data_IF_104742890809
#
_entry.id   IF_104742890809
#
_cell.length_a   1.000
_cell.length_b   1.000
_cell.length_c   1.000
_cell.angle_alpha   90.00
_cell.angle_beta   90.00
_cell.angle_gamma   90.00
#
_symmetry.space_group_name_H-M   'P 1'
#
loop_
_entity.id
_entity.type
_entity.pdbx_description
1 polymer ?
#
# COMPACT_ATOMS: atom_id res chain seq x y z
N UNK A 1 10.34 8.36 -24.58
CA UNK A 1 11.49 7.43 -23.64
C UNK A 1 11.17 7.04 -22.22
N UNK A 2 10.39 8.60 -21.31
CA UNK A 2 9.99 8.47 -19.92
C UNK A 2 9.41 7.60 -19.01
N UNK A 3 8.09 7.70 -20.35
CA UNK A 3 7.12 6.60 -19.38
C UNK A 3 7.26 5.26 -19.27
N UNK A 4 8.05 4.36 -20.24
CA UNK A 4 8.35 3.11 -19.55
C UNK A 4 9.60 2.86 -18.53
N UNK A 5 10.45 4.08 -18.10
CA UNK A 5 11.29 4.15 -17.37
C UNK A 5 10.59 4.46 -15.58
N UNK A 6 9.57 5.29 -16.31
CA UNK A 6 8.86 6.06 -14.84
C UNK A 6 7.99 3.95 -14.72
N UNK A 7 7.35 3.48 -15.02
CA UNK A 7 6.61 2.60 -15.20
C UNK A 7 7.41 1.52 -14.61
N UNK A 8 8.76 0.97 -14.94
CA UNK A 8 9.58 0.62 -14.38
C UNK A 8 10.02 0.97 -13.15
N UNK A 9 10.19 1.62 -12.95
CA UNK A 9 10.51 2.71 -11.24
C UNK A 9 9.24 1.85 -10.43
N UNK A 10 8.46 2.27 -10.54
CA UNK A 10 6.69 1.59 -9.76
C UNK A 10 6.95 0.04 -9.84
N UNK A 11 7.33 -0.36 -10.77
CA UNK A 11 7.34 -1.97 -10.97
C UNK A 11 8.57 -2.67 -9.36
N UNK A 12 9.60 -2.11 -9.97
CA UNK A 12 10.73 -2.15 -8.93
C UNK A 12 10.11 -1.88 -7.59
N UNK A 13 9.73 -0.56 -7.13
CA UNK A 13 9.18 -0.29 -5.89
C UNK A 13 8.55 -1.26 -5.58
N UNK A 14 7.44 -1.41 -6.42
CA UNK A 14 6.26 -2.77 -6.04
C UNK A 14 7.01 -3.96 -5.39
N UNK A 15 7.76 -4.46 -6.44
CA UNK A 15 8.88 -5.90 -5.87
C UNK A 15 9.40 -5.72 -4.75
N UNK A 16 9.97 -4.25 -4.33
CA UNK A 16 10.45 -4.27 -3.16
C UNK A 16 9.94 -4.57 -1.87
N UNK A 17 8.60 -3.22 -2.07
CA UNK A 17 7.75 -3.82 -1.51
C UNK A 17 6.74 -5.11 -0.89
N UNK A 18 6.91 -5.92 -1.81
CA UNK A 18 6.57 -7.43 -1.85
C UNK A 18 7.59 -8.46 -0.63
N UNK A 19 8.68 -8.14 -0.94
CA UNK A 19 9.85 -8.12 0.15
C UNK A 19 9.66 -7.71 0.90
N UNK A 20 9.69 -6.48 1.56
CA UNK A 20 9.82 -5.83 2.96
C UNK A 20 8.57 -6.27 3.85
N UNK A 21 7.45 -6.49 2.85
CA UNK A 21 5.59 -6.28 3.08
C UNK A 21 4.83 -8.08 3.50
N UNK A 22 6.06 -8.85 2.76
CA UNK A 22 5.98 -10.57 2.66
C UNK A 22 5.24 -10.96 3.48
N UNK A 23 5.87 -10.87 4.85
CA UNK A 23 5.20 -11.51 6.15
C UNK A 23 4.06 -10.36 6.54
N UNK A 24 3.55 -9.60 6.37
CA UNK A 24 2.32 -8.75 7.24
C UNK A 24 1.26 -8.89 5.93
N UNK A 25 1.74 -9.46 4.46
CA UNK A 25 0.72 -9.71 3.79
C UNK A 25 0.11 -11.27 3.58
N UNK A 26 1.29 -11.97 4.02
CA UNK A 26 1.10 -13.31 4.06
C UNK A 26 -0.16 -14.45 4.23
N UNK A 27 -1.78 -13.52 4.75
CA UNK A 27 -3.21 -13.79 4.87
C UNK A 27 -3.53 -13.51 3.61
N UNK A 28 -2.95 -12.28 2.51
CA UNK A 28 -3.90 -11.88 1.51
C UNK A 28 -3.78 -12.80 0.45
N UNK A 29 -4.38 -13.29 -0.08
CA UNK A 29 -4.27 -14.33 -1.48
C UNK A 29 -3.91 -13.51 -2.35
N UNK A 30 -2.86 -13.88 -3.12
CA UNK A 30 -1.91 -13.36 -4.45
C UNK A 30 -2.72 -12.53 -5.41
N UNK A 31 -4.02 -13.23 -5.39
CA UNK A 31 -5.13 -12.40 -6.68
C UNK A 31 -5.36 -11.00 -6.34
N UNK A 32 -6.05 -10.85 -4.83
CA UNK A 32 -6.10 -9.55 -4.36
C UNK A 32 -4.83 -8.49 -4.24
N UNK A 33 -3.63 -9.02 -4.48
CA UNK A 33 -2.66 -8.25 -3.87
C UNK A 33 -2.25 -8.01 -5.78
N UNK A 34 -2.55 -9.01 -6.66
CA UNK A 34 -2.30 -8.41 -8.00
C UNK A 34 -3.13 -7.63 -8.38
N UNK A 35 -4.61 -7.59 -8.06
CA UNK A 35 -5.41 -6.51 -8.31
C UNK A 35 -5.43 -5.38 -8.11
N UNK A 36 -5.14 -5.61 -6.25
CA UNK A 36 -4.18 -4.14 -6.08
C UNK A 36 -2.96 -3.30 -6.90
N UNK A 37 -1.88 -3.90 -7.40
CA UNK A 37 -1.15 -4.14 -7.75
C UNK A 37 -1.73 -3.00 -9.27
N UNK A 38 -2.31 -3.94 -10.34
CA UNK A 38 -2.95 -3.76 -11.73
C UNK A 38 -3.91 -2.63 -11.69
N UNK A 39 -4.36 -2.07 -10.63
CA UNK A 39 -5.50 -0.86 -10.33
C UNK A 39 -4.46 -0.06 -9.85
N UNK A 40 -3.61 0.32 -9.26
CA UNK A 40 -2.62 1.35 -8.76
C UNK A 40 -1.82 1.56 -10.16
N UNK A 41 -1.38 0.42 -10.66
CA UNK A 41 -1.02 0.91 -12.57
C UNK A 41 -1.41 1.34 -12.94
N UNK A 42 -2.54 1.40 -13.37
CA UNK A 42 -3.58 1.82 -14.18
C UNK A 42 -3.92 2.95 -13.63
N UNK A 43 -3.96 3.45 -12.60
CA UNK A 43 -4.23 5.15 -11.74
C UNK A 43 -3.03 5.63 -12.37
N UNK A 44 -2.56 5.64 -11.88
CA UNK A 44 -0.67 6.31 -11.99
C UNK A 44 -0.54 6.59 -13.78
N UNK A 45 -0.70 5.52 -14.26
CA UNK A 45 -0.61 5.55 -15.71
C UNK A 45 -1.26 6.70 -16.64
N UNK A 46 -2.85 7.04 -15.76
CA UNK A 46 -3.83 7.40 -16.07
C UNK A 46 -3.37 9.23 -15.39
N UNK A 47 -2.90 8.88 -14.30
CA UNK A 47 -2.48 10.53 -13.72
C UNK A 47 -1.10 11.00 -14.77
N UNK A 48 -0.15 9.83 -14.84
CA UNK A 48 0.90 10.54 -15.64
C UNK A 48 0.37 10.86 -17.15
N UNK A 49 -0.34 10.22 -17.68
CA UNK A 49 -0.68 10.67 -19.04
C UNK A 49 -1.86 11.20 -19.23
N UNK A 50 -2.38 12.55 -18.36
CA UNK A 50 -3.88 13.18 -18.59
C UNK A 50 -2.92 14.87 -17.49
N UNK A 51 -1.90 14.31 -16.03
CA UNK A 51 -1.79 15.98 -15.28
C UNK A 51 0.09 15.49 -15.56
N UNK A 52 0.69 14.75 -15.95
CA UNK A 52 2.02 14.46 -15.95
C UNK A 52 2.71 14.10 -15.45
N UNK A 53 4.67 14.08 -15.67
CA UNK A 53 5.76 13.48 -14.60
C UNK A 53 5.10 13.58 -13.37
N UNK A 54 5.37 15.34 -12.64
CA UNK A 54 5.48 15.74 -12.14
C UNK A 54 4.05 15.30 -10.43
N UNK A 55 2.91 15.06 -11.19
CA UNK A 55 1.94 14.71 -10.33
C UNK A 55 1.96 13.05 -9.72
N UNK A 56 2.28 12.22 -10.90
CA UNK A 56 2.81 10.59 -11.09
C UNK A 56 3.57 10.22 -10.09
N UNK A 57 4.73 11.34 -9.62
CA UNK A 57 5.74 10.70 -8.78
C UNK A 57 4.87 11.61 -7.16
N UNK A 58 4.31 12.64 -7.67
CA UNK A 58 3.97 13.03 -6.10
C UNK A 58 2.69 12.27 -5.63
N UNK A 59 1.68 11.74 -6.58
CA UNK A 59 0.78 10.52 -5.97
C UNK A 59 2.08 9.20 -5.48
N UNK A 60 2.74 8.79 -6.21
CA UNK A 60 4.12 7.58 -5.70
C UNK A 60 4.41 8.08 -4.20
N UNK A 61 4.81 9.02 -3.84
CA UNK A 61 5.30 10.03 -2.66
C UNK A 61 4.69 10.04 -1.46
N UNK A 62 2.93 9.85 -2.00
CA UNK A 62 2.11 10.61 -1.03
C UNK A 62 1.72 9.30 -0.62
N UNK A 63 1.50 7.71 -1.67
CA UNK A 63 1.23 6.72 -1.26
C UNK A 63 2.55 6.10 -0.27
N UNK A 64 3.71 6.31 -0.73
CA UNK A 64 5.28 5.63 0.11
C UNK A 64 4.43 6.22 1.47
N UNK A 65 4.36 7.62 1.71
CA UNK A 65 4.31 8.42 3.46
C UNK A 65 2.86 7.60 3.60
N UNK A 66 2.07 7.55 3.12
CA UNK A 66 0.62 6.83 4.03
C UNK A 66 1.32 5.29 4.57
N UNK A 67 1.83 4.55 3.38
CA UNK A 67 2.31 3.66 3.61
C UNK A 67 3.21 3.47 4.99
N UNK A 68 4.09 4.32 5.04
CA UNK A 68 5.17 4.50 6.32
C UNK A 68 4.31 4.87 7.77
N UNK A 69 3.46 6.04 7.30
CA UNK A 69 2.80 6.49 8.74
C UNK A 69 1.82 5.34 9.18
N UNK A 70 1.40 4.12 8.28
CA UNK A 70 -0.27 3.35 8.78
C UNK A 70 1.02 2.29 9.23
N UNK A 71 2.02 1.68 8.63
CA UNK A 71 2.77 0.58 9.39
C UNK A 71 4.12 1.42 10.59
N UNK A 72 4.89 2.40 10.36
CA UNK A 72 5.46 2.69 11.26
C UNK A 72 4.98 3.43 12.28
N UNK A 73 3.72 4.35 12.34
CA UNK A 73 3.67 4.91 13.54
C UNK A 73 1.64 4.50 13.57
N UNK A 74 0.98 4.12 12.94
CA UNK A 74 0.18 3.42 13.07
C UNK A 74 -0.03 2.32 13.76
N UNK A 75 0.44 1.15 13.19
CA UNK A 75 0.35 -0.31 13.61
C UNK A 75 1.55 -0.53 14.81
N UNK A 76 2.30 0.08 14.54
CA UNK A 76 3.61 -0.01 15.12
C UNK A 76 3.88 0.62 16.56
N UNK A 77 3.94 1.92 16.30
CA UNK A 77 3.79 2.46 17.39
C UNK A 77 2.82 3.07 18.01
N UNK A 78 2.10 3.18 17.50
CA UNK A 78 0.31 3.93 18.17
C UNK A 78 -0.25 2.01 19.18
N UNK A 79 -0.33 1.04 18.01
CA UNK A 79 -0.77 -0.23 18.52
C UNK A 79 -0.09 -1.89 18.82
N UNK A 80 1.37 -1.25 18.80
CA UNK A 80 2.13 -2.20 19.22
C UNK A 80 2.61 -3.79 18.00
N UNK A 81 1.38 -3.15 16.74
CA UNK A 81 1.57 -4.20 15.73
C UNK A 81 2.80 -3.96 15.32
N UNK A 82 4.18 -5.18 15.08
CA UNK A 82 4.68 -5.40 14.39
C UNK A 82 5.10 -4.83 12.65
N UNK A 83 5.73 -3.48 12.50
CA UNK A 83 5.19 -3.25 11.16
C UNK A 83 5.45 -3.92 9.92
N UNK A 84 6.61 -4.74 9.97
CA UNK A 84 6.92 -5.76 8.82
C UNK A 84 5.51 -7.51 8.80
N UNK A 85 5.68 -7.72 9.97
CA UNK A 85 4.67 -8.95 10.54
C UNK A 85 3.27 -9.00 10.66
N UNK A 86 2.60 -7.97 11.15
CA UNK A 86 1.50 -7.86 11.86
C UNK A 86 1.29 -8.75 12.46
N UNK A 87 2.39 -8.66 13.58
CA UNK A 87 2.27 -9.51 15.07
C UNK A 87 1.78 -8.24 16.30
N UNK A 88 1.38 -8.50 17.25
CA UNK A 88 0.45 -9.85 17.53
C UNK A 88 -0.85 -10.19 16.29
N UNK A 89 -0.66 -11.25 15.86
CA UNK A 89 -1.84 -11.04 14.66
C UNK A 89 -3.37 -11.19 15.05
N UNK A 90 -3.41 -11.53 16.25
CA UNK A 90 -5.12 -11.04 16.98
C UNK A 90 -5.42 -9.73 17.00
N UNK A 91 -4.22 -8.96 17.43
CA UNK A 91 -4.69 -7.41 17.65
C UNK A 91 -4.87 -6.51 16.30
N UNK A 92 -3.94 -7.10 15.27
CA UNK A 92 -4.15 -6.89 14.07
C UNK A 92 -5.20 -7.29 13.13
N UNK A 93 -5.70 -8.01 13.28
CA UNK A 93 -7.09 -8.56 12.89
C UNK A 93 -8.52 -7.88 13.63
N UNK A 94 -8.18 -7.82 15.26
CA UNK A 94 -9.00 -7.37 15.56
C UNK A 94 -9.77 -5.88 15.18
N UNK A 95 -8.33 -4.65 15.19
CA UNK A 95 -8.01 -3.69 14.47
C UNK A 95 -8.73 -3.58 13.22
N UNK A 96 -8.34 -4.14 12.20
CA UNK A 96 -8.82 -4.54 11.08
C UNK A 96 -10.35 -4.57 10.98
N UNK A 97 -10.91 -5.61 11.53
CA UNK A 97 -12.19 -5.68 11.84
C UNK A 97 -12.94 -4.19 12.46
N UNK A 98 -12.16 -3.99 13.52
CA UNK A 98 -13.09 -2.53 14.03
C UNK A 98 -13.05 -1.57 12.99
N UNK A 99 -12.02 -1.01 12.13
CA UNK A 99 -11.68 0.09 10.99
C UNK A 99 -13.40 -0.16 10.09
N UNK A 100 -13.02 -1.74 10.00
CA UNK A 100 -14.48 -1.94 8.92
C UNK A 100 -15.88 -1.73 9.36
N UNK A 101 -16.19 -1.98 10.65
CA UNK A 101 -17.00 -2.17 10.92
C UNK A 101 -17.70 -0.51 11.62
N UNK A 102 -16.41 0.29 11.57
CA UNK A 102 -16.45 1.23 11.63
C UNK A 102 -17.33 2.25 10.38
N UNK A 103 -16.74 1.74 9.39
CA UNK A 103 -16.62 2.59 7.63
C UNK A 103 -18.53 2.10 7.72
N UNK A 104 -18.61 0.97 7.68
CA UNK A 104 -19.66 0.32 7.89
C UNK A 104 -21.44 1.19 8.54
N UNK A 105 -21.14 1.90 9.43
CA UNK A 105 -21.90 2.51 10.60
C UNK A 105 -21.56 3.63 10.04
N UNK A 106 -20.94 4.40 9.17
CA UNK A 106 -20.70 6.18 8.88
C UNK A 106 -21.57 6.52 7.42
N UNK A 107 -21.80 5.53 7.02
CA UNK A 107 -23.13 5.43 5.31
C UNK A 107 -24.34 5.17 5.45
#
# INVERSE_FOLDING_TARGET
>A
MTVYLDAIIFFMIWLAAQVVFHGFEAHVPLTKRLTKFAVIAVLLSVIHAFVGRGAYYAALGMMAVGIASLHGYYFHYRHGIHWRKAEPRDQYLELIGQMKSRKEKTY
#
